data_IF_391566942692
#
_entry.id   IF_391566942692
#
_cell.length_a   1.000
_cell.length_b   1.000
_cell.length_c   1.000
_cell.angle_alpha   90.00
_cell.angle_beta   90.00
_cell.angle_gamma   90.00
#
_symmetry.space_group_name_H-M   'P 1'
#
loop_
_entity.id
_entity.type
_entity.pdbx_description
1 polymer ?
#
# COMPACT_ATOMS: atom_id res chain seq x y z
N UNK A 1 -39.77 -8.62 -20.42
CA UNK A 1 -40.04 -9.09 -18.68
C UNK A 1 -38.02 -9.30 -18.95
N UNK A 2 -37.71 -8.29 -18.20
CA UNK A 2 -35.84 -8.19 -18.45
C UNK A 2 -35.52 -9.22 -17.27
N UNK A 3 -35.12 -10.01 -17.80
CA UNK A 3 -34.04 -11.05 -16.75
C UNK A 3 -32.51 -10.36 -16.08
N UNK A 4 -32.72 -9.02 -15.45
CA UNK A 4 -31.29 -8.78 -14.75
C UNK A 4 -30.91 -9.66 -13.97
N UNK A 5 -29.92 -10.61 -14.71
CA UNK A 5 -28.78 -11.40 -14.03
C UNK A 5 -27.92 -10.78 -12.81
N UNK A 6 -29.31 -10.44 -12.02
CA UNK A 6 -28.03 -10.13 -11.00
C UNK A 6 -26.52 -11.20 -10.99
N UNK A 7 -25.14 -10.91 -11.65
CA UNK A 7 -24.25 -11.91 -11.01
C UNK A 7 -24.13 -12.09 -9.65
N UNK A 8 -23.83 -13.06 -8.81
CA UNK A 8 -23.80 -13.27 -7.42
C UNK A 8 -22.53 -12.50 -7.07
N UNK A 9 -23.22 -11.94 -5.69
CA UNK A 9 -22.10 -10.58 -5.27
C UNK A 9 -21.05 -11.82 -4.81
N UNK A 10 -19.92 -12.20 -5.43
CA UNK A 10 -18.48 -12.72 -5.68
C UNK A 10 -18.00 -11.73 -4.14
N UNK A 11 -18.49 -12.82 -2.81
CA UNK A 11 -17.59 -12.32 -1.33
C UNK A 11 -16.14 -11.47 -2.14
N UNK A 12 -16.05 -10.35 -1.93
CA UNK A 12 -14.42 -10.21 -2.07
C UNK A 12 -14.06 -10.83 -0.88
N UNK A 13 -12.98 -11.31 -1.09
CA UNK A 13 -11.90 -11.82 0.17
C UNK A 13 -11.36 -10.83 0.84
N UNK A 14 -11.30 -10.98 1.64
CA UNK A 14 -10.78 -10.18 2.76
C UNK A 14 -9.11 -9.74 2.34
N UNK A 15 -8.96 -8.49 2.52
CA UNK A 15 -7.53 -8.20 2.09
C UNK A 15 -6.46 -9.07 3.12
N UNK A 16 -5.61 -9.69 2.64
CA UNK A 16 -4.52 -10.51 3.39
C UNK A 16 -3.95 -9.29 4.15
N UNK A 17 -4.02 -8.84 5.26
CA UNK A 17 -3.17 -8.03 6.28
C UNK A 17 -2.97 -8.62 7.56
N UNK A 18 -1.12 -8.25 7.54
CA UNK A 18 -1.11 -8.45 8.64
C UNK A 18 -1.14 -7.62 9.78
N UNK A 19 -1.78 -8.89 11.17
CA UNK A 19 -2.45 -7.98 11.88
C UNK A 19 -1.72 -7.21 12.75
N UNK A 20 -0.14 -7.15 13.10
CA UNK A 20 0.72 -6.66 13.77
C UNK A 20 0.74 -5.14 12.84
N UNK A 21 0.64 -5.14 11.94
CA UNK A 21 0.67 -3.55 11.04
C UNK A 21 -0.07 -2.69 11.51
N UNK A 22 -0.58 -1.92 12.51
CA UNK A 22 -1.21 -1.40 12.61
C UNK A 22 -0.87 -0.02 13.42
N UNK A 23 -1.56 0.87 13.06
CA UNK A 23 -1.00 2.64 13.10
C UNK A 23 -0.34 2.49 14.78
N UNK A 24 -0.82 1.85 15.97
CA UNK A 24 -0.84 1.51 17.63
C UNK A 24 0.83 0.90 17.48
N UNK A 25 1.10 0.20 16.29
CA UNK A 25 2.21 -0.54 16.86
C UNK A 25 3.49 -0.10 15.68
N UNK A 26 3.27 0.99 15.21
CA UNK A 26 3.97 2.03 14.12
C UNK A 26 4.81 2.94 15.02
N UNK A 27 6.46 2.74 15.30
CA UNK A 27 7.05 3.63 16.04
C UNK A 27 7.06 5.01 15.17
N UNK A 28 7.02 6.29 15.97
CA UNK A 28 6.95 7.28 15.01
C UNK A 28 8.09 8.22 15.65
N UNK A 29 9.18 8.08 14.63
CA UNK A 29 10.27 9.14 15.22
C UNK A 29 10.00 10.48 13.81
N UNK A 30 11.06 11.20 13.86
CA UNK A 30 11.92 12.40 13.00
C UNK A 30 11.77 12.04 11.88
N UNK A 31 12.32 10.57 11.31
CA UNK A 31 12.48 9.97 10.01
C UNK A 31 11.13 10.12 9.34
N UNK A 32 9.95 9.67 10.30
CA UNK A 32 8.79 8.69 9.35
C UNK A 32 7.49 9.67 10.28
N UNK A 33 7.53 11.05 10.76
CA UNK A 33 6.65 11.89 11.42
C UNK A 33 5.41 12.37 9.98
N UNK A 34 5.92 12.68 9.16
CA UNK A 34 5.24 12.90 7.94
C UNK A 34 4.63 12.05 7.17
N UNK A 35 5.40 10.61 7.19
CA UNK A 35 4.68 9.88 6.46
C UNK A 35 3.49 9.04 7.30
N UNK A 36 3.76 9.22 8.77
CA UNK A 36 2.75 8.17 9.60
C UNK A 36 1.51 9.57 9.64
N UNK A 37 2.00 10.79 9.79
CA UNK A 37 0.52 12.06 10.02
C UNK A 37 -0.18 11.76 8.55
N UNK A 38 0.53 11.89 7.27
CA UNK A 38 -0.52 11.23 6.03
C UNK A 38 -1.07 10.70 5.78
N UNK A 39 -0.23 9.12 6.61
CA UNK A 39 -1.35 7.82 6.21
C UNK A 39 -2.54 7.75 7.21
N UNK A 40 -2.14 8.59 8.35
CA UNK A 40 -3.48 8.98 9.67
C UNK A 40 -4.48 9.77 8.86
N UNK A 41 -3.64 10.64 8.22
CA UNK A 41 -5.18 11.39 7.80
C UNK A 41 -6.03 10.88 6.33
N UNK A 42 -5.17 9.96 5.71
CA UNK A 42 -5.96 9.32 4.96
C UNK A 42 -6.96 8.43 4.96
N UNK A 43 -6.56 7.90 6.78
CA UNK A 43 -7.58 6.76 7.02
C UNK A 43 -8.83 6.60 7.30
N UNK A 44 -8.81 8.63 7.53
CA UNK A 44 -9.53 9.13 8.55
C UNK A 44 -10.77 9.66 7.36
N UNK A 45 -10.28 10.11 6.64
CA UNK A 45 -10.56 10.53 5.24
C UNK A 45 -10.77 9.98 3.51
N UNK A 46 -10.51 8.85 3.58
CA UNK A 46 -10.14 8.00 1.86
C UNK A 46 -10.49 8.89 0.95
N UNK A 47 -9.83 9.17 0.26
CA UNK A 47 -10.27 9.15 -1.68
C UNK A 47 -10.23 10.91 -1.40
N UNK A 48 -10.27 11.92 -0.43
CA UNK A 48 -10.33 13.22 0.06
C UNK A 48 -9.19 14.31 0.58
N UNK A 49 -8.50 13.11 1.21
CA UNK A 49 -7.42 14.10 1.43
C UNK A 49 -6.10 14.49 0.97
N UNK A 50 -5.58 12.85 0.41
CA UNK A 50 -4.35 12.72 -0.21
C UNK A 50 -4.07 11.55 -1.25
N UNK A 51 -4.49 12.08 -2.51
CA UNK A 51 -5.00 10.91 -3.44
C UNK A 51 -4.47 11.31 -4.99
N UNK A 52 -3.56 10.08 -5.14
CA UNK A 52 -3.28 9.36 -4.79
C UNK A 52 -2.38 9.73 -3.57
N UNK A 53 -1.61 8.35 -2.57
CA UNK A 53 -0.79 9.05 -1.71
C UNK A 53 0.49 7.84 -2.23
N UNK A 54 1.86 8.50 -2.78
CA UNK A 54 2.57 7.52 -2.47
C UNK A 54 4.22 7.63 -1.86
N UNK A 55 4.08 6.39 -1.22
CA UNK A 55 5.60 6.51 -0.06
C UNK A 55 6.57 5.64 -0.90
N UNK A 56 7.70 6.00 -0.50
CA UNK A 56 8.75 5.76 -0.97
C UNK A 56 10.04 5.56 0.13
N UNK A 57 11.10 4.94 0.08
CA UNK A 57 12.04 4.90 0.51
C UNK A 57 12.59 3.25 0.89
N UNK A 58 14.04 3.28 0.97
CA UNK A 58 14.07 1.58 1.03
C UNK A 58 13.56 0.92 1.96
N UNK A 59 14.45 -0.60 1.62
CA UNK A 59 13.23 -1.82 1.99
C UNK A 59 13.59 -1.62 3.64
N UNK A 60 12.37 -1.97 4.08
CA UNK A 60 12.96 -2.45 5.41
C UNK A 60 12.71 -0.97 6.64
N UNK A 61 12.45 0.02 5.73
CA UNK A 61 11.31 1.46 6.62
C UNK A 61 10.46 1.38 7.09
N UNK A 62 9.44 0.23 7.00
CA UNK A 62 7.80 0.59 7.49
C UNK A 62 6.91 0.86 6.60
N UNK A 63 7.55 1.30 5.59
CA UNK A 63 6.07 1.29 4.17
C UNK A 63 5.44 0.08 4.53
N UNK A 64 5.09 -0.59 3.93
CA UNK A 64 4.40 -1.72 4.08
C UNK A 64 3.71 -1.98 5.46
N UNK A 65 4.16 -1.30 6.26
CA UNK A 65 3.84 -1.17 7.74
C UNK A 65 2.77 0.09 7.97
N UNK A 66 3.23 1.16 6.99
CA UNK A 66 1.88 1.80 7.52
C UNK A 66 0.89 2.06 6.36
N UNK A 67 1.01 1.22 5.08
CA UNK A 67 -0.02 1.08 4.30
C UNK A 67 -0.75 0.36 4.43
N UNK A 68 -0.21 -0.92 5.49
CA UNK A 68 -1.93 -1.84 6.21
C UNK A 68 -2.55 -1.53 7.34
N UNK A 69 -1.50 -0.35 8.17
CA UNK A 69 -2.76 0.03 9.11
C UNK A 69 -2.83 1.37 8.62
N UNK A 70 -3.22 1.99 7.35
CA UNK A 70 -3.96 2.62 6.79
C UNK A 70 -5.13 2.05 6.43
N UNK A 71 -5.03 0.94 5.96
CA UNK A 71 -6.29 -0.63 5.87
C UNK A 71 -6.75 -0.94 7.05
N UNK A 72 -6.26 -1.55 8.04
CA UNK A 72 -6.76 -1.78 9.51
C UNK A 72 -7.41 -0.78 9.92
N UNK A 73 -7.49 0.50 9.66
CA UNK A 73 -8.13 1.73 10.10
C UNK A 73 -9.39 2.38 9.44
N UNK A 74 -8.86 2.00 8.07
CA UNK A 74 -10.52 2.13 7.20
C UNK A 74 -11.04 0.73 7.99
N UNK A 75 -11.06 0.18 7.30
CA UNK A 75 -12.07 -1.54 7.70
C UNK A 75 -12.25 -1.28 9.03
N UNK A 76 -11.87 -1.15 10.27
CA UNK A 76 -12.11 -0.58 11.40
C UNK A 76 -13.16 0.18 11.67
N UNK A 77 -13.12 1.75 10.81
CA UNK A 77 -14.36 2.67 11.20
C UNK A 77 -15.52 2.46 9.78
N UNK A 78 -15.10 1.36 8.63
CA UNK A 78 -16.28 0.84 7.81
C UNK A 78 -15.79 -0.42 7.30
N UNK A 79 -16.20 -1.83 7.74
CA UNK A 79 -16.39 -2.96 7.49
C UNK A 79 -16.62 -3.22 6.55
N UNK A 80 -17.59 -2.38 5.80
CA UNK A 80 -18.08 -2.80 4.07
C UNK A 80 -17.64 -1.99 3.19
N UNK A 81 -16.59 -1.44 3.80
CA UNK A 81 -15.20 -0.95 2.33
C UNK A 81 -14.46 -1.56 1.75
N UNK A 82 -14.96 -1.60 0.87
CA UNK A 82 -14.29 -2.37 -0.88
C UNK A 82 -12.97 -2.20 -0.97
N UNK A 83 -12.11 -2.15 -0.02
CA UNK A 83 -10.07 -1.75 -0.10
C UNK A 83 -9.81 -3.32 -0.59
N UNK A 84 -8.70 -3.26 -1.41
CA UNK A 84 -7.90 -4.51 -2.01
C UNK A 84 -6.58 -3.49 -1.53
N UNK A 85 -5.58 -4.79 -0.79
CA UNK A 85 -4.29 -4.30 -0.67
C UNK A 85 -3.40 -5.57 -1.94
N UNK A 86 -2.46 -5.42 -2.56
CA UNK A 86 -1.80 -6.39 -3.22
C UNK A 86 -0.41 -5.74 -3.51
N UNK A 87 0.34 -7.14 -3.61
CA UNK A 87 1.65 -6.53 -4.34
C UNK A 87 1.60 -6.38 -6.03
N UNK A 88 2.93 -5.04 -6.20
CA UNK A 88 2.36 -5.20 -7.74
C UNK A 88 2.87 -6.62 -8.51
N UNK A 89 3.73 -7.44 -8.24
CA UNK A 89 3.75 -8.84 -8.24
C UNK A 89 2.94 -9.66 -8.56
N UNK A 90 1.88 -9.63 -7.89
CA UNK A 90 0.61 -10.33 -7.80
C UNK A 90 -0.40 -10.04 -8.37
N UNK A 91 -0.76 -8.54 -8.82
CA UNK A 91 -1.20 -7.75 -9.72
C UNK A 91 -0.88 -8.22 -11.07
N UNK A 92 0.36 -8.40 -11.07
CA UNK A 92 0.81 -8.65 -12.76
C UNK A 92 0.53 -9.99 -12.64
N UNK A 93 0.64 -11.18 -12.02
CA UNK A 93 0.05 -12.72 -11.74
C UNK A 93 -1.46 -12.85 -12.26
N UNK A 94 -1.94 -12.04 -11.70
CA UNK A 94 -3.60 -12.40 -11.61
C UNK A 94 -4.37 -11.50 -12.81
N UNK A 95 -3.35 -10.64 -13.37
CA UNK A 95 -3.82 -9.67 -14.53
C UNK A 95 -3.18 -10.76 -15.95
N UNK A 96 -2.13 -11.55 -15.59
CA UNK A 96 -1.25 -12.49 -16.77
C UNK A 96 -2.85 -13.71 -16.71
N UNK A 97 -2.47 -14.39 -15.51
CA UNK A 97 -3.63 -15.34 -15.30
C UNK A 97 -4.99 -15.24 -15.92
N UNK A 98 -5.56 -13.83 -15.65
CA UNK A 98 -7.00 -13.60 -16.54
C UNK A 98 -6.86 -13.58 -17.65
N UNK A 99 -5.88 -13.04 -18.80
CA UNK A 99 -5.67 -12.51 -20.07
C UNK A 99 -5.36 -14.60 -20.31
N UNK A 100 -4.80 -14.99 -20.00
CA UNK A 100 -4.71 -16.62 -20.38
C UNK A 100 -5.90 -17.29 -20.31
N UNK A 101 -7.09 -17.35 -19.41
CA UNK A 101 -8.05 -17.94 -18.96
C UNK A 101 -9.47 -16.99 -19.40
N UNK A 102 -9.30 -15.94 -20.63
CA UNK A 102 -9.94 -14.95 -21.17
C UNK A 102 -10.95 -14.24 -19.82
N UNK A 103 -10.52 -14.36 -18.93
CA UNK A 103 -11.09 -13.46 -17.97
C UNK A 103 -11.01 -12.61 -17.31
N UNK A 104 -10.53 -11.41 -18.78
CA UNK A 104 -10.02 -9.99 -18.65
C UNK A 104 -11.22 -9.22 -17.66
N UNK A 105 -12.21 -9.03 -18.17
CA UNK A 105 -13.61 -8.75 -17.50
C UNK A 105 -13.84 -8.73 -16.09
N UNK A 106 -13.23 -10.06 -15.38
CA UNK A 106 -14.03 -10.29 -14.29
C UNK A 106 -12.50 -9.63 -13.34
N UNK A 107 -11.23 -9.99 -13.98
CA UNK A 107 -10.16 -9.00 -13.55
C UNK A 107 -10.35 -7.12 -13.40
N UNK A 108 -11.02 -6.73 -14.75
CA UNK A 108 -11.32 -5.07 -14.36
C UNK A 108 -12.50 -5.19 -13.25
N UNK A 109 -13.73 -6.03 -13.37
CA UNK A 109 -14.34 -5.54 -12.78
C UNK A 109 -13.78 -5.50 -10.77
N UNK A 110 -12.79 -6.42 -10.23
CA UNK A 110 -12.64 -6.72 -9.23
C UNK A 110 -11.69 -5.24 -9.15
N UNK A 111 -10.77 -4.91 -9.81
CA UNK A 111 -9.82 -3.80 -9.40
C UNK A 111 -10.39 -2.43 -9.66
N UNK A 112 -11.34 -2.03 -10.65
CA UNK A 112 -12.03 -1.16 -10.49
C UNK A 112 -13.33 -0.82 -10.36
N UNK A 113 -13.64 -1.72 -9.27
CA UNK A 113 -14.98 -1.00 -8.51
C UNK A 113 -14.25 -1.42 -6.81
N UNK A 114 -13.53 -1.02 -6.48
CA UNK A 114 -12.77 -0.27 -5.33
C UNK A 114 -12.86 0.69 -4.60
N UNK A 115 -13.21 0.85 -3.49
CA UNK A 115 -13.22 2.02 -2.79
C UNK A 115 -11.99 2.63 -2.28
N UNK A 116 -11.04 2.04 -1.99
CA UNK A 116 -9.18 1.84 -1.59
C UNK A 116 -8.79 0.85 -2.63
N UNK A 117 -7.40 1.16 -3.06
CA UNK A 117 -6.87 -0.18 -4.11
C UNK A 117 -5.44 0.42 -3.37
N UNK A 118 -4.73 -0.56 -2.43
CA UNK A 118 -3.18 0.08 -1.87
C UNK A 118 -2.66 -1.17 -2.94
N UNK A 119 -1.58 -0.56 -3.48
CA UNK A 119 -0.13 -1.38 -4.03
C UNK A 119 1.11 -1.25 -3.70
N UNK A 120 1.24 -2.39 -2.79
CA UNK A 120 3.36 -2.62 -2.53
C UNK A 120 4.26 -3.48 -3.38
N UNK A 121 5.19 -2.47 -3.57
CA UNK A 121 6.39 -2.81 -4.62
C UNK A 121 6.15 -2.40 -5.68
N UNK A 122 5.52 -1.25 -5.95
CA UNK A 122 5.46 -0.88 -7.51
C UNK A 122 5.91 -1.01 -8.60
N UNK A 123 7.80 -0.94 -8.26
CA UNK A 123 8.54 -1.07 -8.73
C UNK A 123 8.61 -2.13 -9.76
N UNK A 124 8.38 -3.48 -9.47
CA UNK A 124 8.01 -4.47 -9.69
C UNK A 124 7.23 -4.36 -11.16
N UNK A 125 6.62 -3.26 -11.59
CA UNK A 125 6.08 -2.75 -13.08
C UNK A 125 7.22 -2.57 -13.87
N UNK A 126 8.24 -2.12 -13.47
CA UNK A 126 9.54 -2.21 -14.30
C UNK A 126 9.64 -3.38 -15.18
N UNK A 127 10.09 -2.51 -16.63
CA UNK A 127 10.18 -3.13 -17.82
C UNK A 127 8.48 -3.85 -18.33
N UNK A 128 7.83 -3.81 -17.86
CA UNK A 128 6.62 -4.65 -18.24
C UNK A 128 5.01 -3.73 -18.80
N UNK A 129 5.47 -2.87 -20.19
CA UNK A 129 5.03 -2.05 -20.61
C UNK A 129 2.94 -2.44 -20.74
N UNK A 130 2.76 -3.91 -21.23
CA UNK A 130 1.38 -4.35 -20.91
C UNK A 130 0.52 -4.20 -19.99
N UNK A 131 1.27 -4.62 -18.60
CA UNK A 131 1.03 -4.49 -17.45
C UNK A 131 0.92 -3.11 -17.03
N UNK A 132 1.54 -1.82 -16.98
CA UNK A 132 1.97 -0.65 -17.01
C UNK A 132 0.48 -0.36 -17.92
N UNK A 133 -0.23 -0.02 -19.14
CA UNK A 133 -0.93 -0.15 -19.55
C UNK A 133 -2.28 -0.35 -19.12
N UNK A 134 -2.68 -1.76 -18.63
CA UNK A 134 -3.94 -1.81 -17.78
C UNK A 134 -4.06 -1.68 -16.29
N UNK A 135 -2.87 -1.32 -15.57
CA UNK A 135 -2.62 -0.05 -14.29
C UNK A 135 -2.88 0.93 -14.42
N UNK A 136 -2.24 1.48 -15.42
CA UNK A 136 -2.89 3.13 -16.01
C UNK A 136 -4.57 2.86 -16.25
N UNK A 137 -5.16 2.49 -16.93
CA UNK A 137 -6.62 2.63 -17.16
C UNK A 137 -7.03 1.79 -15.67
N UNK A 138 -6.76 1.02 -14.80
CA UNK A 138 -7.60 0.84 -13.51
C UNK A 138 -7.15 1.96 -12.43
N UNK A 139 -5.55 2.57 -12.30
CA UNK A 139 -5.71 3.89 -12.01
C UNK A 139 -6.61 5.31 -12.13
N UNK A 140 -7.09 5.10 -13.45
CA UNK A 140 -7.77 6.49 -14.24
C UNK A 140 -9.24 6.15 -13.55
N UNK A 141 -9.64 5.05 -14.09
CA UNK A 141 -11.20 4.25 -13.40
C UNK A 141 -11.23 4.63 -11.76
N UNK A 142 -9.90 4.64 -11.32
CA UNK A 142 -10.76 4.40 -9.55
C UNK A 142 -10.35 5.75 -9.18
N UNK A 143 -9.84 6.85 -9.75
CA UNK A 143 -8.97 7.86 -9.43
C UNK A 143 -10.34 8.99 -10.16
N UNK A 144 -11.01 8.20 -10.78
CA UNK A 144 -12.29 9.33 -11.65
C UNK A 144 -13.35 9.34 -10.34
N UNK A 145 -13.82 7.87 -9.79
CA UNK A 145 -14.53 7.67 -9.06
C UNK A 145 -14.31 8.30 -7.31
N UNK A 146 -13.57 8.79 -7.58
CA UNK A 146 -12.80 9.08 -6.09
C UNK A 146 -12.61 8.35 -5.18
N UNK A 147 -12.24 7.29 -5.25
CA UNK A 147 -11.51 5.97 -4.62
C UNK A 147 -10.43 6.42 -3.95
N UNK A 148 -9.59 5.98 -3.20
CA UNK A 148 -8.34 5.88 -2.90
C UNK A 148 -7.38 5.05 -3.56
N UNK A 149 -6.50 5.76 -3.67
CA UNK A 149 -5.18 5.05 -4.35
C UNK A 149 -4.12 5.29 -3.78
N UNK A 150 -3.35 4.42 -3.11
CA UNK A 150 -2.12 4.28 -2.25
C UNK A 150 -1.00 3.62 -2.57
N UNK A 151 0.12 3.51 -3.20
CA UNK A 151 1.28 3.09 -3.76
C UNK A 151 2.25 3.36 -2.71
N UNK A 152 2.96 2.21 -2.32
CA UNK A 152 4.45 1.65 -2.04
C UNK A 152 5.51 1.61 -3.04
N UNK A 153 6.83 2.32 -2.81
CA UNK A 153 7.91 1.86 -3.66
C UNK A 153 9.47 1.96 -2.76
N UNK A 154 10.36 1.24 -3.30
CA UNK A 154 11.61 2.08 -3.18
C UNK A 154 12.32 3.10 -3.67
N UNK A 155 11.84 3.49 -4.30
CA UNK A 155 12.33 4.38 -5.20
C UNK A 155 11.34 5.76 -5.24
N UNK A 156 11.39 6.79 -5.98
CA UNK A 156 10.95 7.58 -6.51
C UNK A 156 9.82 7.14 -7.54
N UNK A 157 9.17 7.84 -8.20
CA UNK A 157 8.25 7.32 -9.63
C UNK A 157 9.03 7.54 -10.90
N UNK A 158 9.89 8.44 -10.88
CA UNK A 158 10.95 8.99 -12.27
C UNK A 158 12.25 8.06 -11.62
N UNK A 159 12.20 7.46 -10.94
CA UNK A 159 13.65 6.49 -10.87
C UNK A 159 13.24 5.12 -11.22
N UNK A 160 12.03 4.64 -10.97
CA UNK A 160 11.65 3.43 -11.53
C UNK A 160 11.81 3.31 -13.22
N UNK A 161 12.58 2.31 -13.47
CA UNK A 161 13.25 2.39 -14.90
C UNK A 161 12.17 1.98 -16.00
N UNK A 162 11.45 1.93 -16.92
CA UNK A 162 10.99 1.96 -17.84
C UNK A 162 9.51 2.38 -17.80
N UNK A 163 9.16 3.45 -16.44
CA UNK A 163 7.80 3.13 -16.02
C UNK A 163 7.40 4.50 -17.03
N UNK A 164 6.28 4.59 -17.63
CA UNK A 164 5.56 5.30 -18.48
C UNK A 164 5.44 6.40 -17.65
N UNK A 165 5.63 7.71 -18.70
CA UNK A 165 5.76 9.19 -18.30
C UNK A 165 3.83 9.11 -17.87
N UNK A 166 2.72 8.62 -18.14
CA UNK A 166 1.38 8.65 -18.39
C UNK A 166 1.49 8.21 -16.48
N UNK A 167 2.04 7.37 -16.07
CA UNK A 167 2.11 6.18 -14.96
C UNK A 167 2.68 7.76 -13.96
N UNK A 168 3.98 7.87 -14.47
CA UNK A 168 4.89 8.74 -13.42
C UNK A 168 4.03 10.11 -13.36
N UNK A 169 3.65 11.14 -13.90
CA UNK A 169 2.42 12.06 -13.73
C UNK A 169 1.68 11.54 -12.75
N UNK A 170 0.99 10.70 -12.92
CA UNK A 170 -0.52 9.84 -12.42
C UNK A 170 0.22 9.88 -10.64
N UNK A 171 1.31 9.11 -10.32
CA UNK A 171 1.89 8.99 -8.96
C UNK A 171 2.16 10.20 -8.72
N UNK A 172 2.92 11.24 -9.33
CA UNK A 172 3.26 12.92 -8.69
C UNK A 172 2.08 13.49 -8.62
N UNK A 173 0.86 13.14 -9.25
CA UNK A 173 -0.11 14.02 -9.41
C UNK A 173 -0.58 14.24 -7.58
N UNK A 174 -0.57 13.39 -6.82
CA UNK A 174 -0.97 13.59 -5.18
C UNK A 174 -0.22 13.72 -4.75
N UNK A 175 0.08 13.18 -3.40
CA UNK A 175 1.40 13.67 -2.15
C UNK A 175 2.44 12.52 -2.65
N UNK A 176 3.17 12.76 -2.57
CA UNK A 176 4.54 11.83 -2.35
C UNK A 176 5.48 12.12 -1.34
N UNK A 177 5.64 11.33 -0.19
CA UNK A 177 6.12 11.17 0.92
C UNK A 177 7.58 9.81 0.94
N UNK A 178 8.57 10.73 1.50
CA UNK A 178 9.73 9.60 1.83
C UNK A 178 10.11 9.14 2.89
N UNK A 179 10.38 7.66 3.30
CA UNK A 179 10.82 7.31 4.74
C UNK A 179 11.52 6.91 4.42
N UNK A 180 12.57 7.98 5.42
CA UNK A 180 14.58 7.45 5.56
C UNK A 180 14.57 6.77 6.34
N UNK A 181 16.27 6.41 6.85
CA UNK A 181 16.40 5.44 8.39
C UNK A 181 16.22 6.37 9.12
N UNK A 182 15.74 5.58 10.00
CA UNK A 182 15.23 6.26 11.68
C UNK A 182 16.88 6.35 12.27
N UNK A 183 16.71 7.24 13.49
CA UNK A 183 17.50 8.05 13.90
C UNK A 183 18.29 6.54 15.23
N UNK A 184 18.89 6.72 15.71
CA UNK A 184 19.03 5.44 16.62
C UNK A 184 18.05 5.58 17.83
N UNK A 185 17.75 6.92 18.43
CA UNK A 185 16.82 6.57 19.48
C UNK A 185 15.48 5.76 18.64
N UNK A 186 14.99 6.04 17.59
CA UNK A 186 13.86 5.43 17.03
C UNK A 186 13.75 4.58 16.51
N UNK A 187 15.30 3.73 16.38
CA UNK A 187 15.75 1.87 16.51
C UNK A 187 15.88 1.89 17.71
N UNK A 188 16.05 2.26 18.52
CA UNK A 188 16.16 1.72 20.13
C UNK A 188 14.83 1.15 20.18
N UNK A 189 13.84 2.59 20.05
CA UNK A 189 12.27 2.10 20.48
C UNK A 189 11.68 1.46 19.36
N UNK A 190 12.16 1.07 17.72
CA UNK A 190 11.75 -0.36 17.72
C UNK A 190 12.42 -1.29 18.14
N UNK A 191 13.12 -1.58 18.37
CA UNK A 191 13.67 -2.88 18.83
C UNK A 191 12.80 -3.11 20.17
N UNK A 192 12.74 -2.29 21.16
CA UNK A 192 11.88 -2.62 22.11
C UNK A 192 10.61 -2.72 22.12
N UNK A 193 9.97 -2.05 21.31
CA UNK A 193 8.12 -2.32 20.77
C UNK A 193 8.72 -3.82 20.08
N UNK A 194 9.15 -4.52 19.18
CA UNK A 194 9.38 -5.69 18.86
C UNK A 194 9.80 -6.34 19.99
N UNK A 195 10.36 -6.22 20.78
CA UNK A 195 10.95 -7.45 22.07
C UNK A 195 9.67 -7.33 22.94
N UNK A 196 8.92 -6.23 23.31
CA UNK A 196 7.91 -6.31 23.95
C UNK A 196 6.99 -7.27 23.67
N UNK A 197 6.24 -7.01 22.11
CA UNK A 197 5.25 -7.85 20.54
C UNK A 197 5.73 -9.47 20.75
N UNK A 198 6.60 -9.58 20.55
CA UNK A 198 7.42 -10.67 19.98
C UNK A 198 7.60 -11.53 21.12
N UNK A 199 7.90 -11.08 22.52
CA UNK A 199 8.19 -11.63 23.79
C UNK A 199 9.51 -12.53 24.11
N UNK A 200 10.74 -11.54 23.31
CA UNK A 200 12.00 -12.05 23.39
C UNK A 200 12.44 -11.97 24.12
N UNK A 201 12.27 -11.36 25.16
CA UNK A 201 13.11 -11.10 26.62
C UNK A 201 14.48 -10.42 26.77
N UNK A 202 14.57 -9.72 25.05
CA UNK A 202 16.39 -9.17 25.27
C UNK A 202 16.26 -8.72 25.75
N UNK A 203 17.48 -8.28 26.68
CA UNK A 203 18.17 -6.84 27.58
C UNK A 203 18.15 -5.64 26.57
N UNK A 204 18.25 -4.88 27.77
CA UNK A 204 18.46 -3.58 27.01
C UNK A 204 19.58 -3.46 26.45
N UNK A 205 20.67 -3.39 27.39
CA UNK A 205 22.25 -3.20 26.68
C UNK A 205 22.37 -3.60 25.43
N UNK A 206 21.38 -5.29 25.10
CA UNK A 206 21.36 -5.70 24.26
C UNK A 206 20.90 -5.22 22.55
N UNK A 207 19.78 -4.51 23.15
CA UNK A 207 19.23 -3.65 22.16
C UNK A 207 19.51 -2.33 21.98
N UNK A 208 20.28 -1.73 22.91
CA UNK A 208 21.20 -0.57 21.94
C UNK A 208 22.23 -1.06 21.54
N UNK A 209 22.92 -2.08 21.63
CA UNK A 209 23.85 -2.41 20.30
C UNK A 209 23.70 -2.85 19.33
N UNK A 210 22.19 -3.90 19.41
CA UNK A 210 21.96 -3.89 18.02
C UNK A 210 21.52 -2.81 17.49
N UNK A 211 20.46 -1.56 17.27
CA UNK A 211 20.19 -0.41 17.73
C UNK A 211 21.63 0.57 17.04
N UNK A 212 22.59 0.36 17.85
CA UNK A 212 24.10 0.94 16.80
C UNK A 212 24.02 0.29 15.73
N UNK A 213 24.51 -0.93 15.15
CA UNK A 213 24.52 -1.74 14.68
C UNK A 213 23.85 -2.11 13.04
N UNK A 214 23.30 -1.62 13.16
CA UNK A 214 21.37 -1.84 12.02
C UNK A 214 21.36 -0.59 11.22
#
# INVERSE_FOLDING_TARGET
EEYERRLPEENLEKPQLNPKFTFENFIVGKSNSYAHATAFAISQNPGRAFNPFFIYGKSGLGKTHLIQAIAHEILKNNPNYKLWYVSAEQFTNELVHSIKSGKNEVFRQRYRNLDCLMIDDIQFLEDKEGIQGEFFHTFNQLFSNGSQIVIASDRLPREIKSLSDRLTTRFESGVVVDVVMPDLETRVAILQSLNELEKYEIPDHIIGLLAANV
#
